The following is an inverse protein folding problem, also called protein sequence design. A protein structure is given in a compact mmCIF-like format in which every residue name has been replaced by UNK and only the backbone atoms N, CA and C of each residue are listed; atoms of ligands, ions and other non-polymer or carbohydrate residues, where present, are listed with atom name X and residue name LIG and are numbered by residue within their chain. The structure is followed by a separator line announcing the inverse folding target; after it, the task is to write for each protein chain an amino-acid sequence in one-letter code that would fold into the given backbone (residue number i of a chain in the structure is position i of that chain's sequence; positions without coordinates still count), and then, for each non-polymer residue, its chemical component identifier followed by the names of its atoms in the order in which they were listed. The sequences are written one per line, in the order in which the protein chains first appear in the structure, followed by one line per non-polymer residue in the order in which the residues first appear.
data_IF_381189342676
#
_entry.id   IF_381189342676
#
_cell.length_a   1.000
_cell.length_b   1.000
_cell.length_c   1.000
_cell.angle_alpha   90.00
_cell.angle_beta   90.00
_cell.angle_gamma   90.00
#
_symmetry.space_group_name_H-M   'P 1'
#
loop_
_entity.id
_entity.type
_entity.pdbx_description
1 polymer ?
#
# COMPACT_ATOMS: atom_id res chain seq x y z
N UNK A 1 31.68 -15.59 26.57
CA UNK A 1 30.61 -16.74 26.04
C UNK A 1 29.10 -16.15 25.52
N UNK A 2 29.36 -15.46 24.29
CA UNK A 2 27.99 -14.56 23.94
C UNK A 2 27.71 -14.59 22.60
N UNK A 3 27.94 -15.60 21.82
CA UNK A 3 27.88 -15.27 20.30
C UNK A 3 26.94 -15.71 19.93
N UNK A 4 25.96 -17.46 20.55
CA UNK A 4 25.02 -17.74 20.26
C UNK A 4 23.75 -16.91 20.61
N UNK A 5 23.63 -16.05 21.23
CA UNK A 5 22.58 -15.24 21.64
C UNK A 5 22.00 -14.11 20.38
N UNK A 6 23.32 -13.67 20.10
CA UNK A 6 22.93 -12.91 19.16
C UNK A 6 22.56 -13.29 17.87
N UNK A 7 22.74 -14.33 17.09
CA UNK A 7 22.56 -15.09 16.07
C UNK A 7 20.99 -15.39 16.13
N UNK A 8 20.09 -16.09 17.39
CA UNK A 8 19.19 -16.50 17.84
C UNK A 8 17.96 -14.75 17.42
N UNK A 9 18.91 -13.90 17.98
CA UNK A 9 17.64 -12.66 18.16
C UNK A 9 17.77 -11.94 16.36
N UNK A 10 19.22 -12.29 15.45
CA UNK A 10 19.34 -12.31 14.02
C UNK A 10 17.99 -12.80 13.11
N UNK A 11 18.29 -14.13 13.87
CA UNK A 11 17.07 -15.21 12.96
C UNK A 11 15.34 -14.72 13.14
N UNK A 12 15.47 -14.17 14.69
CA UNK A 12 14.32 -13.43 14.81
C UNK A 12 13.86 -12.46 14.31
N UNK A 13 14.39 -11.78 14.22
CA UNK A 13 14.26 -10.60 13.59
C UNK A 13 13.86 -10.19 12.07
N UNK A 14 15.03 -11.26 11.81
CA UNK A 14 14.98 -11.65 10.25
C UNK A 14 13.24 -11.88 10.03
N UNK A 15 12.64 -13.20 10.48
CA UNK A 15 11.77 -13.82 10.59
C UNK A 15 10.58 -12.97 10.40
N UNK A 16 10.36 -12.03 11.90
CA UNK A 16 9.74 -10.84 11.68
C UNK A 16 9.55 -9.74 10.73
N UNK A 17 10.38 -9.74 10.34
CA UNK A 17 10.35 -8.54 8.78
C UNK A 17 10.16 -9.55 7.99
N UNK A 18 10.28 -10.50 7.29
CA UNK A 18 9.29 -11.74 6.26
C UNK A 18 8.16 -11.84 6.40
N UNK A 19 7.59 -11.83 7.73
CA UNK A 19 6.03 -11.97 8.13
C UNK A 19 5.54 -10.76 7.46
N UNK A 20 6.13 -9.22 8.00
CA UNK A 20 5.48 -7.97 7.80
C UNK A 20 5.33 -7.93 6.16
N UNK A 21 6.73 -8.36 5.25
CA UNK A 21 6.69 -8.36 4.01
C UNK A 21 4.91 -9.67 3.47
N UNK A 22 4.80 -10.64 3.60
CA UNK A 22 4.11 -11.41 3.42
C UNK A 22 2.95 -10.83 3.69
N UNK A 23 2.32 -10.30 4.58
CA UNK A 23 1.21 -9.53 5.41
C UNK A 23 1.26 -8.42 4.06
N UNK A 24 1.86 -7.49 3.97
CA UNK A 24 2.10 -6.43 3.33
C UNK A 24 1.79 -7.28 1.69
N UNK A 25 2.15 -7.95 1.31
CA UNK A 25 2.12 -8.67 0.29
C UNK A 25 0.95 -9.01 -0.19
N UNK A 26 -0.13 -9.68 0.74
CA UNK A 26 -1.27 -9.90 0.86
C UNK A 26 -2.23 -9.16 0.88
N UNK A 27 -1.99 -8.24 1.94
CA UNK A 27 -3.25 -6.93 1.53
C UNK A 27 -3.79 -6.71 0.14
N UNK A 28 -1.84 -6.26 -0.41
CA UNK A 28 -2.08 -5.58 -1.67
C UNK A 28 -2.81 -5.90 -2.85
N UNK A 29 -2.33 -7.54 -3.07
CA UNK A 29 -2.74 -8.51 -3.61
C UNK A 29 -4.07 -8.81 -3.76
N UNK A 30 -4.68 -8.83 -2.30
CA UNK A 30 -6.39 -9.08 -1.88
C UNK A 30 -6.98 -8.10 -2.55
N UNK A 31 -6.64 -6.06 -2.42
CA UNK A 31 -7.41 -5.47 -2.68
C UNK A 31 -7.10 -5.46 -4.72
N UNK A 32 -5.92 -5.61 -5.14
CA UNK A 32 -5.76 -5.60 -6.37
C UNK A 32 -6.98 -6.82 -7.08
N UNK A 33 -7.68 -8.06 -6.33
CA UNK A 33 -8.08 -8.99 -6.82
C UNK A 33 -9.60 -8.74 -6.67
N UNK A 34 -10.03 -8.41 -5.38
CA UNK A 34 -11.24 -8.09 -5.37
C UNK A 34 -12.12 -6.74 -5.66
N UNK A 35 -10.90 -5.50 -6.61
CA UNK A 35 -11.33 -4.58 -7.10
C UNK A 35 -11.65 -4.61 -8.67
N UNK A 36 -12.07 -3.65 -9.39
CA UNK A 36 -12.09 -4.08 -10.53
C UNK A 36 -11.37 -2.55 -10.99
N UNK A 37 -10.41 -2.21 -12.32
CA UNK A 37 -9.68 -1.60 -12.81
C UNK A 37 -8.85 -0.71 -11.67
N UNK A 38 -8.16 -1.45 -11.05
CA UNK A 38 -6.95 -1.20 -10.29
C UNK A 38 -5.76 -0.43 -11.15
N UNK A 39 -5.45 0.41 -10.44
CA UNK A 39 -4.50 1.42 -11.04
C UNK A 39 -3.49 1.76 -9.54
N UNK A 40 -2.36 1.59 -10.10
CA UNK A 40 -0.88 2.37 -9.10
C UNK A 40 -0.06 3.28 -9.16
N UNK A 41 0.28 3.94 -8.14
CA UNK A 41 0.94 5.22 -7.92
C UNK A 41 2.10 4.52 -7.27
N UNK A 42 3.30 5.02 -7.28
CA UNK A 42 4.84 4.42 -6.54
C UNK A 42 5.10 6.05 -6.15
N UNK A 43 5.15 5.87 -4.84
CA UNK A 43 5.79 6.96 -4.06
C UNK A 43 7.11 6.87 -4.31
N UNK A 44 8.37 8.13 -4.16
CA UNK A 44 9.31 8.15 -3.89
C UNK A 44 9.77 8.11 -3.05
N UNK A 45 10.96 7.52 -1.84
CA UNK A 45 11.36 8.21 -0.87
C UNK A 45 11.40 9.57 -0.77
N UNK A 46 10.91 9.97 0.89
CA UNK A 46 11.89 11.29 1.21
C UNK A 46 12.50 11.44 2.21
N UNK A 47 13.39 12.44 2.21
CA UNK A 47 13.96 12.52 3.56
C UNK A 47 13.44 12.40 4.63
N UNK A 48 11.95 11.95 4.94
CA UNK A 48 11.59 11.78 6.48
C UNK A 48 10.62 10.44 6.57
N UNK A 49 10.26 9.94 5.12
CA UNK A 49 9.41 8.53 4.18
C UNK A 49 10.12 8.22 3.68
N UNK A 50 9.80 6.50 4.11
CA UNK A 50 9.76 5.73 3.13
C UNK A 50 8.81 5.08 1.76
N UNK A 51 9.28 4.85 0.58
CA UNK A 51 8.45 4.98 -0.43
C UNK A 51 7.43 4.30 0.01
N UNK A 52 6.24 4.50 -0.73
CA UNK A 52 4.40 3.83 -0.46
C UNK A 52 4.47 3.56 -2.06
N UNK A 53 3.86 2.63 -2.10
CA UNK A 53 2.35 2.28 -3.02
C UNK A 53 0.99 2.40 -3.05
N UNK A 54 0.44 3.20 -3.59
CA UNK A 54 -0.72 3.44 -3.23
C UNK A 54 -1.92 2.83 -4.66
N UNK A 55 -2.75 1.96 -4.24
CA UNK A 55 -3.80 1.37 -5.18
C UNK A 55 -5.04 2.35 -5.45
N UNK A 56 -5.81 2.09 -6.43
CA UNK A 56 -6.77 2.88 -6.90
C UNK A 56 -7.72 2.64 -7.74
N UNK A 57 -8.90 2.11 -7.25
CA UNK A 57 -9.78 0.82 -7.75
C UNK A 57 -10.50 2.23 -8.87
N UNK A 58 -11.42 1.58 -10.20
CA UNK A 58 -12.53 2.09 -10.93
C UNK A 58 -13.37 2.89 -10.43
N UNK A 59 -13.85 2.65 -8.93
CA UNK A 59 -14.79 3.55 -8.52
C UNK A 59 -14.61 4.70 -7.53
N UNK A 60 -12.46 4.69 -7.46
CA UNK A 60 -12.29 5.33 -5.96
C UNK A 60 -11.80 4.80 -4.87
N UNK A 61 -11.98 3.99 -4.63
CA UNK A 61 -11.44 3.44 -3.57
C UNK A 61 -10.05 2.87 -3.61
N UNK A 62 -9.35 3.50 -2.92
CA UNK A 62 -8.04 3.35 -2.51
C UNK A 62 -7.29 2.39 -1.12
N UNK A 63 -6.12 2.41 -1.50
CA UNK A 63 -5.59 1.79 -0.34
C UNK A 63 -4.24 1.94 -0.56
N UNK A 64 -3.21 2.57 0.69
CA UNK A 64 -1.97 2.87 0.65
C UNK A 64 -1.18 2.64 1.64
N UNK A 65 0.15 1.85 1.37
CA UNK A 65 1.07 0.75 1.71
C UNK A 65 2.36 1.44 2.00
N UNK A 66 3.27 1.76 2.63
CA UNK A 66 4.93 1.47 2.80
C UNK A 66 5.48 0.52 2.01
N UNK A 67 6.55 0.66 1.37
CA UNK A 67 7.01 -0.43 1.13
C UNK A 67 8.78 -0.79 0.73
N UNK A 68 9.39 -1.97 1.36
CA UNK A 68 10.80 -1.79 0.96
C UNK A 68 10.99 -0.83 0.15
N UNK A 69 11.10 -0.75 -1.03
CA UNK A 69 11.53 0.30 -2.12
C UNK A 69 10.64 0.71 -3.09
N UNK A 70 11.10 1.52 -3.85
CA UNK A 70 10.33 2.06 -5.08
C UNK A 70 9.73 0.71 -6.47
N UNK A 71 11.20 -0.17 -6.30
CA UNK A 71 11.33 -0.70 -7.68
C UNK A 71 10.70 -2.00 -6.65
N UNK A 72 10.20 -2.01 -5.13
CA UNK A 72 9.12 -3.57 -5.05
C UNK A 72 7.43 -3.05 -5.50
N UNK A 73 7.21 -1.74 -5.46
CA UNK A 73 6.27 -0.87 -5.88
C UNK A 73 6.08 -1.26 -7.32
N UNK A 74 6.98 -1.01 -8.17
CA UNK A 74 6.71 -1.52 -9.42
C UNK A 74 6.92 -2.92 -10.17
N UNK A 75 7.26 -3.44 -9.66
CA UNK A 75 7.29 -4.86 -9.69
C UNK A 75 6.27 -5.70 -9.14
N UNK A 76 5.19 -5.15 -8.08
CA UNK A 76 4.35 -5.92 -7.60
C UNK A 76 3.26 -5.37 -8.61
N UNK A 77 2.85 -4.07 -8.89
CA UNK A 77 1.97 -3.71 -10.22
C UNK A 77 2.42 -4.26 -11.58
N UNK A 78 3.40 -4.60 -11.62
CA UNK A 78 4.07 -5.88 -13.30
C UNK A 78 3.70 -6.81 -12.57
N UNK A 79 3.72 -7.76 -11.58
CA UNK A 79 3.35 -8.82 -11.41
C UNK A 79 1.65 -9.05 -11.11
N UNK A 80 0.96 -7.93 -11.01
CA UNK A 80 -0.34 -7.74 -10.84
C UNK A 80 -1.21 -7.70 -12.37
N UNK A 81 -0.09 -7.24 -13.67
CA UNK A 81 -0.45 -6.42 -14.38
C UNK A 81 -1.03 -5.31 -14.62
N UNK A 82 -1.03 -4.58 -13.61
CA UNK A 82 -1.69 -3.07 -13.88
C UNK A 82 -1.50 -2.03 -14.12
N UNK A 83 -1.45 -0.99 -14.55
CA UNK A 83 -1.53 0.29 -14.94
C UNK A 83 -0.30 0.92 -13.62
N UNK A 84 0.80 1.55 -13.45
CA UNK A 84 1.92 1.66 -12.41
C UNK A 84 2.24 3.36 -12.92
N UNK A 85 1.83 4.10 -11.97
CA UNK A 85 2.50 5.74 -12.50
C UNK A 85 3.72 6.03 -11.15
N UNK A 86 4.63 7.15 -11.64
CA UNK A 86 5.11 7.77 -10.28
C UNK A 86 4.36 8.88 -10.22
N UNK A 87 3.94 8.81 -8.72
CA UNK A 87 3.24 9.49 -8.00
C UNK A 87 3.71 11.43 -7.99
N UNK A 88 5.77 11.08 -8.28
CA UNK A 88 5.71 12.31 -8.44
C UNK A 88 5.20 13.41 -10.00
N UNK A 89 5.08 12.49 -10.83
CA UNK A 89 4.85 12.90 -12.50
C UNK A 89 3.37 12.67 -12.61
N UNK A 90 2.51 11.68 -12.27
CA UNK A 90 1.16 11.69 -12.70
C UNK A 90 0.89 11.80 -11.47
N UNK A 91 -0.59 12.99 -11.21
CA UNK A 91 -1.62 13.44 -10.65
C UNK A 91 -2.55 11.91 -10.07
N UNK A 92 -2.48 11.97 -8.53
CA UNK A 92 -3.65 11.34 -7.87
C UNK A 92 -5.04 11.61 -9.05
N UNK A 93 -5.61 10.30 -8.85
CA UNK A 93 -7.00 10.49 -10.17
C UNK A 93 -8.64 11.05 -9.09
N UNK A 94 -8.90 11.90 -10.33
CA UNK A 94 -10.41 12.38 -9.32
C UNK A 94 -11.31 12.01 -8.61
N UNK A 95 -11.64 10.65 -9.21
CA UNK A 95 -12.64 9.68 -8.83
C UNK A 95 -11.93 9.16 -7.08
N UNK A 96 -10.67 9.25 -6.80
CA UNK A 96 -10.17 8.68 -5.50
C UNK A 96 -10.70 9.97 -4.46
N UNK A 97 -10.68 11.11 -4.52
CA UNK A 97 -10.56 11.89 -4.14
C UNK A 97 -12.49 12.31 -3.79
N UNK A 98 -13.17 12.20 -4.93
CA UNK A 98 -14.89 12.10 -4.90
C UNK A 98 -15.54 10.45 -3.80
N UNK A 99 -14.72 9.35 -4.27
CA UNK A 99 -15.02 8.76 -3.28
C UNK A 99 -14.67 8.76 -1.70
N UNK A 100 -13.60 9.72 -1.51
CA UNK A 100 -13.25 9.78 -0.05
C UNK A 100 -14.19 10.99 0.20
N UNK A 101 -14.79 12.00 -0.09
CA UNK A 101 -15.98 12.59 -0.44
C UNK A 101 -17.27 11.81 0.19
N UNK A 102 -17.92 11.37 -0.46
CA UNK A 102 -19.18 10.16 -0.39
C UNK A 102 -18.67 9.49 1.07
N UNK A 103 -17.70 8.87 0.95
CA UNK A 103 -17.28 8.08 2.14
C UNK A 103 -17.54 8.78 3.66
N UNK A 104 -16.69 10.20 3.76
CA UNK A 104 -17.05 11.24 5.20
C UNK A 104 -18.58 11.46 4.93
N UNK A 105 -19.21 11.96 3.99
CA UNK A 105 -20.51 12.04 4.42
C UNK A 105 -21.26 10.79 4.85
N UNK A 106 -21.49 9.92 3.98
CA UNK A 106 -22.08 8.82 4.53
C UNK A 106 -21.93 8.09 6.21
N UNK A 107 -20.28 8.36 6.41
CA UNK A 107 -19.90 8.09 7.95
C UNK A 107 -20.40 8.90 9.14
N UNK A 108 -20.22 10.56 8.71
CA UNK A 108 -21.31 11.78 9.54
C UNK A 108 -22.92 11.23 9.33
N UNK A 109 -23.29 11.29 8.74
CA UNK A 109 -24.75 10.77 8.20
C UNK A 109 -25.24 8.99 9.19
N UNK A 110 -24.05 8.77 9.26
CA UNK A 110 -24.50 7.68 10.18
C UNK A 110 -24.16 7.99 11.80
N UNK A 111 -23.25 8.70 12.01
CA UNK A 111 -23.24 9.04 13.21
C UNK A 111 -24.09 10.75 13.69
N UNK A 112 -24.85 11.13 13.17
CA UNK A 112 -25.75 11.74 13.54
C UNK A 112 -27.12 11.16 13.44
N UNK A 113 -27.55 10.28 13.45
CA UNK A 113 -28.67 9.41 13.32
C UNK A 113 -28.65 8.65 14.99
N UNK A 114 -27.29 8.79 15.42
CA UNK A 114 -27.16 8.22 17.10
C UNK A 114 -27.41 8.70 18.43
#
# INVERSE_FOLDING_TARGET
MGWFGRKKKQAEVARDSKKVADALFEHLSAFVISRRGVEAWVEQPTSFNKPSILLVAADGESTRRGVPSAEYGYAFAEQHHIPCYDAGVVPYPKRMREYGLRAKQARRAADGLR
#
